data_IF_464582277237
#
_entry.id   IF_464582277237
#
_cell.length_a   1.000
_cell.length_b   1.000
_cell.length_c   1.000
_cell.angle_alpha   90.00
_cell.angle_beta   90.00
_cell.angle_gamma   90.00
#
_symmetry.space_group_name_H-M   'P 1'
#
loop_
_entity.id
_entity.type
_entity.pdbx_description
1 polymer ?
#
# COMPACT_ATOMS: atom_id res chain seq x y z
N UNK A 1 -39.43 -6.52 11.47
CA UNK A 1 -38.15 -7.27 11.23
C UNK A 1 -36.83 -6.23 11.88
N UNK A 2 -36.60 -6.66 12.78
CA UNK A 2 -35.17 -6.41 13.39
C UNK A 2 -33.53 -7.03 12.66
N UNK A 3 -33.72 -6.37 11.47
CA UNK A 3 -32.36 -7.13 10.49
C UNK A 3 -31.40 -6.55 10.94
N UNK A 4 -31.15 -5.14 11.22
CA UNK A 4 -30.14 -4.28 10.96
C UNK A 4 -28.95 -5.21 11.85
N UNK A 5 -28.86 -5.42 13.04
CA UNK A 5 -27.56 -5.60 14.31
C UNK A 5 -27.42 -7.49 14.10
N UNK A 6 -28.18 -8.52 13.23
CA UNK A 6 -27.86 -9.46 13.15
C UNK A 6 -27.26 -9.89 11.94
N UNK A 7 -27.53 -8.92 10.60
CA UNK A 7 -26.59 -8.75 9.72
C UNK A 7 -25.22 -8.51 10.01
N UNK A 8 -25.33 -7.47 10.71
CA UNK A 8 -24.01 -6.92 11.16
C UNK A 8 -22.95 -7.78 11.86
N UNK A 9 -23.50 -8.19 12.70
CA UNK A 9 -22.71 -9.63 13.47
C UNK A 9 -22.39 -10.33 12.84
N UNK A 10 -23.20 -10.80 11.68
CA UNK A 10 -23.20 -12.22 10.56
C UNK A 10 -21.22 -11.64 9.78
N UNK A 11 -21.75 -10.88 9.47
CA UNK A 11 -20.19 -9.93 8.34
C UNK A 11 -19.11 -9.05 9.69
N UNK A 12 -19.57 -9.35 10.57
CA UNK A 12 -18.41 -8.59 11.74
C UNK A 12 -16.70 -9.74 11.35
N UNK A 13 -16.87 -10.57 11.58
CA UNK A 13 -15.51 -11.37 10.92
C UNK A 13 -15.05 -11.27 10.27
N UNK A 14 -15.78 -11.17 8.59
CA UNK A 14 -15.14 -10.98 7.46
C UNK A 14 -14.97 -9.53 7.64
N UNK A 15 -15.23 -8.95 7.59
CA UNK A 15 -15.38 -6.89 8.19
C UNK A 15 -13.68 -6.79 9.02
N UNK A 16 -13.93 -7.77 10.02
CA UNK A 16 -12.32 -7.34 10.88
C UNK A 16 -11.64 -7.75 10.29
N UNK A 17 -11.34 -9.27 9.53
CA UNK A 17 -10.09 -9.63 9.04
C UNK A 17 -10.20 -8.96 7.53
N UNK A 18 -10.79 -8.15 6.66
CA UNK A 18 -10.58 -7.53 5.78
C UNK A 18 -9.87 -6.31 6.24
N UNK A 19 -9.97 -5.58 7.58
CA UNK A 19 -9.60 -4.55 8.27
C UNK A 19 -8.56 -4.86 8.75
N UNK A 20 -8.07 -6.16 9.15
CA UNK A 20 -6.92 -6.43 9.74
C UNK A 20 -5.63 -6.54 8.52
N UNK A 21 -6.48 -7.71 7.68
CA UNK A 21 -5.41 -7.95 6.46
C UNK A 21 -5.04 -7.03 5.12
N UNK A 22 -6.14 -6.16 5.09
CA UNK A 22 -5.85 -5.60 4.14
C UNK A 22 -5.85 -4.22 4.61
N UNK A 23 -6.20 -3.05 5.25
CA UNK A 23 -6.35 -2.11 5.76
C UNK A 23 -5.24 -1.80 6.40
N UNK A 24 -4.45 -2.35 7.16
CA UNK A 24 -3.65 -2.08 7.84
C UNK A 24 -2.35 -2.05 6.67
N UNK A 25 -1.97 -3.04 6.28
CA UNK A 25 -1.04 -3.22 5.41
C UNK A 25 -0.99 -1.98 4.70
N UNK A 26 -2.41 -1.50 4.04
CA UNK A 26 -2.08 -0.61 3.02
C UNK A 26 -1.97 0.73 3.56
N UNK A 27 -2.67 0.79 4.86
CA UNK A 27 -2.27 2.16 5.50
C UNK A 27 -1.04 2.32 5.82
N UNK A 28 0.24 1.42 6.53
CA UNK A 28 1.48 1.15 6.72
C UNK A 28 1.98 1.42 5.09
N UNK A 29 2.17 0.69 4.28
CA UNK A 29 2.36 1.26 2.57
C UNK A 29 2.40 2.44 2.35
N UNK A 30 1.03 3.04 2.71
CA UNK A 30 0.59 4.60 2.36
C UNK A 30 1.51 5.19 3.33
N UNK A 31 1.86 5.35 4.56
CA UNK A 31 2.80 5.97 5.22
C UNK A 31 4.40 5.49 4.85
N UNK A 32 4.67 4.72 4.62
CA UNK A 32 5.79 4.20 4.09
C UNK A 32 6.44 5.05 2.88
N UNK A 33 5.29 4.86 1.83
CA UNK A 33 5.62 5.94 0.85
C UNK A 33 5.23 7.38 0.93
N UNK A 34 5.33 8.13 2.27
CA UNK A 34 5.74 9.83 2.34
C UNK A 34 7.03 9.44 3.14
N UNK A 35 7.47 8.60 3.21
CA UNK A 35 8.70 8.28 4.72
C UNK A 35 9.96 8.02 4.04
N UNK A 36 11.32 8.51 4.01
CA UNK A 36 12.30 7.43 3.87
C UNK A 36 13.00 6.62 4.51
N UNK A 37 12.04 5.24 4.35
CA UNK A 37 12.30 4.01 5.00
C UNK A 37 13.41 3.02 4.27
N UNK A 38 14.42 3.78 4.89
CA UNK A 38 15.77 2.36 5.16
C UNK A 38 15.79 1.46 6.54
N UNK A 39 17.14 0.54 5.65
CA UNK A 39 17.16 -0.74 6.74
C UNK A 39 17.54 -0.01 7.94
N UNK A 40 17.92 1.03 7.97
CA UNK A 40 18.36 1.80 8.92
C UNK A 40 16.86 2.28 10.19
N UNK A 41 15.92 2.95 9.26
CA UNK A 41 14.54 2.74 9.97
C UNK A 41 13.73 1.69 10.64
N UNK A 42 14.34 0.44 9.90
CA UNK A 42 13.91 -0.76 10.45
C UNK A 42 14.87 -1.26 11.44
N UNK A 43 15.65 -0.77 11.90
CA UNK A 43 16.70 -1.02 13.61
C UNK A 43 16.11 0.02 14.41
N UNK A 44 15.63 1.25 13.97
CA UNK A 44 15.61 2.09 15.24
C UNK A 44 14.22 2.70 13.86
N UNK A 45 13.24 2.75 14.97
CA UNK A 45 11.64 3.73 14.16
C UNK A 45 12.12 5.25 14.32
N UNK A 46 13.15 5.95 15.21
CA UNK A 46 13.83 7.25 15.48
C UNK A 46 14.40 7.67 14.01
N UNK A 47 14.64 6.89 13.10
CA UNK A 47 15.53 7.31 11.84
C UNK A 47 14.50 7.18 10.64
N UNK A 48 13.59 7.45 11.16
CA UNK A 48 11.62 7.06 10.40
C UNK A 48 11.76 8.94 10.07
N UNK A 49 12.19 9.04 8.68
CA UNK A 49 12.42 10.53 8.14
C UNK A 49 11.35 10.86 6.94
N UNK A 50 10.32 11.76 7.46
CA UNK A 50 9.36 12.18 6.55
C UNK A 50 9.49 12.67 5.31
N UNK A 51 9.46 12.58 4.03
CA UNK A 51 10.22 13.27 3.10
C UNK A 51 8.58 13.65 2.29
N UNK A 52 7.58 13.74 2.53
CA UNK A 52 6.26 13.72 1.83
C UNK A 52 6.26 13.42 0.37
N UNK A 53 6.18 13.64 -1.15
CA UNK A 53 6.28 13.54 -2.38
C UNK A 53 7.59 13.12 -3.02
N UNK A 54 8.72 13.22 -2.32
CA UNK A 54 9.97 13.16 -3.02
C UNK A 54 10.33 11.85 -3.45
N UNK A 55 9.62 10.52 -2.59
CA UNK A 55 9.75 9.32 -3.40
C UNK A 55 9.14 9.46 -4.81
N UNK A 56 8.06 9.82 -4.86
CA UNK A 56 7.26 9.91 -5.97
C UNK A 56 8.00 10.65 -7.09
N UNK A 57 8.93 11.88 -6.90
CA UNK A 57 9.41 12.71 -7.72
C UNK A 57 10.37 12.03 -8.32
N UNK A 58 11.29 11.14 -7.19
CA UNK A 58 12.58 10.38 -7.58
C UNK A 58 12.53 9.39 -8.70
N UNK A 59 11.15 8.50 -8.39
CA UNK A 59 10.75 7.36 -9.29
C UNK A 59 9.90 8.13 -10.57
N UNK A 60 9.34 9.15 -10.99
CA UNK A 60 9.06 9.38 -11.85
C UNK A 60 9.91 10.21 -12.65
N UNK A 61 11.49 10.21 -12.36
CA UNK A 61 12.54 10.89 -12.82
C UNK A 61 13.22 9.35 -13.46
N UNK A 62 12.95 8.52 -12.60
CA UNK A 62 13.96 7.49 -13.09
C UNK A 62 13.21 6.67 -13.98
N UNK A 63 14.38 6.90 -15.11
CA UNK A 63 14.15 5.59 -16.72
C UNK A 63 13.62 4.34 -16.32
N UNK A 64 14.55 3.78 -15.83
CA UNK A 64 13.93 2.02 -15.11
C UNK A 64 12.38 1.98 -14.54
N UNK A 65 11.95 3.10 -14.27
CA UNK A 65 9.91 2.69 -13.64
C UNK A 65 9.35 2.89 -15.02
N UNK A 66 9.80 3.82 -16.26
CA UNK A 66 8.97 3.87 -16.85
C UNK A 66 8.99 2.70 -18.07
N UNK A 67 10.18 2.30 -18.38
CA UNK A 67 11.06 1.07 -18.75
C UNK A 67 10.15 -0.08 -17.97
N UNK A 68 10.10 -0.37 -16.79
CA UNK A 68 9.20 -1.46 -16.00
C UNK A 68 7.77 -1.34 -16.05
N UNK A 69 6.97 -0.42 -16.52
CA UNK A 69 5.52 0.18 -16.56
C UNK A 69 5.12 -0.31 -18.19
N UNK A 70 5.94 0.16 -18.86
CA UNK A 70 5.84 -0.08 -20.17
C UNK A 70 5.92 -2.05 -20.53
N UNK A 71 6.65 -2.48 -20.11
CA UNK A 71 7.15 -3.91 -19.88
C UNK A 71 5.46 -4.57 -19.38
N UNK A 72 5.05 -4.39 -18.06
CA UNK A 72 4.05 -4.85 -17.36
C UNK A 72 2.92 -4.11 -17.99
N UNK A 73 2.71 -3.57 -18.70
CA UNK A 73 1.35 -2.85 -19.57
C UNK A 73 1.65 -3.84 -21.02
N UNK A 74 2.65 -4.05 -21.65
CA UNK A 74 2.76 -5.07 -22.74
C UNK A 74 2.77 -6.60 -22.64
N UNK A 75 2.65 -6.80 -21.16
CA UNK A 75 2.90 -8.51 -20.80
C UNK A 75 0.98 -8.14 -20.76
N UNK A 76 0.42 -7.36 -19.79
CA UNK A 76 -1.29 -6.99 -19.80
C UNK A 76 -1.51 -7.71 -21.18
N UNK A 77 -1.37 -6.04 -21.97
CA UNK A 77 -2.21 -6.59 -23.09
C UNK A 77 -1.92 -7.53 -23.97
N UNK A 78 -0.74 -8.09 -24.03
CA UNK A 78 -0.65 -8.98 -25.18
C UNK A 78 -0.79 -10.54 -24.35
N UNK A 79 -0.70 -10.82 -22.94
CA UNK A 79 -0.52 -12.11 -22.18
C UNK A 79 -2.44 -12.84 -21.77
N UNK A 80 -2.84 -11.31 -22.16
CA UNK A 80 -4.58 -11.56 -21.29
C UNK A 80 -5.28 -12.25 -23.30
#
# INVERSE_FOLDING_TARGET
MRVGHAGWAFAAPALLIITVFFFVPVLSALIVSLTDFDLYALADIRNLRFVGLDNYRQLLHAPQFWRAVANTGYFVAVGV
#
